data_IF_293017262505
#
_entry.id   IF_293017262505
#
_cell.length_a   1.000
_cell.length_b   1.000
_cell.length_c   1.000
_cell.angle_alpha   90.00
_cell.angle_beta   90.00
_cell.angle_gamma   90.00
#
_symmetry.space_group_name_H-M   'P 1'
#
loop_
_entity.id
_entity.type
_entity.pdbx_description
1 polymer ?
#
# COMPACT_ATOMS: atom_id res chain seq x y z
N UNK A 1 6.66 22.09 -2.71
CA UNK A 1 8.13 22.72 -3.26
C UNK A 1 8.77 21.07 -3.80
N UNK A 2 8.65 20.97 -5.06
CA UNK A 2 9.47 20.66 -5.73
C UNK A 2 10.87 19.10 -5.16
N UNK A 3 9.70 18.04 -4.55
CA UNK A 3 11.06 16.92 -4.39
C UNK A 3 10.80 15.62 -4.87
N UNK A 4 9.56 15.45 -6.11
CA UNK A 4 9.50 14.62 -6.54
C UNK A 4 10.09 13.83 -7.69
N UNK A 5 10.87 15.05 -8.15
CA UNK A 5 11.84 14.68 -8.82
C UNK A 5 12.93 13.82 -9.08
N UNK A 6 13.39 14.51 -7.59
CA UNK A 6 14.84 13.91 -7.19
C UNK A 6 14.55 12.18 -6.61
N UNK A 7 13.58 11.99 -6.16
CA UNK A 7 12.92 10.81 -5.34
C UNK A 7 12.92 9.86 -6.96
N UNK A 8 12.25 9.89 -8.01
CA UNK A 8 12.31 9.32 -8.87
C UNK A 8 13.59 8.40 -9.34
N UNK A 9 14.34 9.37 -9.01
CA UNK A 9 15.77 8.86 -9.51
C UNK A 9 16.64 7.82 -8.77
N UNK A 10 16.65 8.40 -7.91
CA UNK A 10 17.07 7.23 -6.71
C UNK A 10 16.41 6.04 -6.25
N UNK A 11 14.58 5.84 -6.20
CA UNK A 11 14.03 4.64 -5.79
C UNK A 11 12.70 4.26 -6.92
N UNK A 12 12.47 4.88 -8.19
CA UNK A 12 11.64 4.63 -8.87
C UNK A 12 11.95 4.57 -10.09
N UNK A 13 12.81 4.00 -10.44
CA UNK A 13 13.74 3.88 -11.83
C UNK A 13 13.12 3.09 -12.60
N UNK A 14 11.68 2.62 -12.63
CA UNK A 14 11.07 1.55 -13.51
C UNK A 14 11.38 0.02 -13.33
N UNK A 15 12.60 -0.13 -12.36
CA UNK A 15 13.34 -1.59 -12.53
C UNK A 15 11.70 -2.57 -11.69
N UNK A 16 11.69 -3.23 -12.60
CA UNK A 16 10.56 -4.17 -12.03
C UNK A 16 10.83 -5.51 -11.30
N UNK A 17 10.82 -5.30 -9.33
CA UNK A 17 11.17 -5.62 -8.84
C UNK A 17 10.75 -7.59 -8.59
N UNK A 18 9.26 -7.46 -9.10
CA UNK A 18 8.89 -9.05 -9.57
C UNK A 18 8.00 -8.90 -11.19
N UNK A 19 7.73 -9.93 -11.52
CA UNK A 19 6.55 -10.69 -12.37
C UNK A 19 5.85 -11.23 -11.75
N UNK A 20 4.30 -10.84 -12.00
CA UNK A 20 3.40 -12.00 -11.60
C UNK A 20 2.50 -12.50 -12.31
N UNK A 21 1.27 -13.57 -12.24
CA UNK A 21 0.13 -13.60 -13.06
C UNK A 21 -0.64 -12.82 -13.31
N UNK A 22 -1.67 -12.49 -13.93
CA UNK A 22 -2.86 -11.98 -13.57
C UNK A 22 -4.13 -12.63 -12.80
N UNK A 23 -4.72 -12.03 -11.49
CA UNK A 23 -5.62 -12.87 -10.69
C UNK A 23 -5.00 -13.61 -9.83
N UNK A 24 -3.67 -13.60 -10.04
CA UNK A 24 -3.14 -14.75 -8.91
C UNK A 24 -3.12 -13.71 -7.42
N UNK A 25 -3.15 -14.96 -6.56
CA UNK A 25 -2.60 -14.27 -4.99
C UNK A 25 -1.19 -14.12 -4.97
N UNK A 26 -0.86 -13.07 -4.31
CA UNK A 26 0.45 -13.03 -4.13
C UNK A 26 0.64 -12.64 -2.37
N UNK A 27 2.02 -13.07 -1.99
CA UNK A 27 2.48 -12.96 -0.47
C UNK A 27 3.39 -11.74 -0.47
N UNK A 28 3.13 -10.83 0.33
CA UNK A 28 3.57 -9.27 0.22
C UNK A 28 3.75 -9.46 1.91
N UNK A 29 5.36 -9.22 2.06
CA UNK A 29 6.38 -9.51 3.26
C UNK A 29 6.36 -7.69 3.51
N UNK A 30 5.96 -7.59 4.59
CA UNK A 30 6.17 -5.89 5.42
C UNK A 30 6.90 -6.51 6.85
N UNK A 31 8.27 -5.42 6.95
CA UNK A 31 8.98 -5.46 7.90
C UNK A 31 8.89 -4.68 8.69
N UNK A 32 8.37 -4.22 9.83
CA UNK A 32 8.05 -2.96 10.56
C UNK A 32 8.81 -3.28 11.79
N UNK A 33 9.74 -2.43 12.05
CA UNK A 33 10.44 -2.17 13.10
C UNK A 33 9.67 -1.74 14.38
N UNK A 34 8.02 -1.42 14.33
CA UNK A 34 7.26 -0.96 15.35
C UNK A 34 6.12 -1.08 14.66
N UNK A 35 5.54 -1.37 15.07
CA UNK A 35 3.46 -1.82 14.61
C UNK A 35 3.11 -0.87 16.09
N UNK A 36 2.57 0.56 15.06
CA UNK A 36 1.75 1.51 15.96
C UNK A 36 -0.23 1.38 15.76
N UNK A 37 -0.59 -0.18 15.76
CA UNK A 37 -1.82 -0.61 15.58
C UNK A 37 -2.51 -0.26 14.26
N UNK A 38 -4.13 -0.20 13.78
CA UNK A 38 -4.41 0.62 12.83
C UNK A 38 -4.51 -0.98 12.14
N UNK A 39 -4.00 -0.42 10.47
CA UNK A 39 -4.27 -1.19 9.38
C UNK A 39 -3.46 -0.79 7.62
N UNK A 40 -3.32 -1.77 7.21
CA UNK A 40 -2.82 -1.85 5.96
C UNK A 40 -3.74 -1.79 4.85
N UNK A 41 -3.48 -0.95 3.93
CA UNK A 41 -4.26 -1.46 2.91
C UNK A 41 -2.91 -1.46 1.16
N UNK A 42 -3.82 -2.36 -0.06
CA UNK A 42 -3.40 -2.35 -1.10
C UNK A 42 -3.50 -1.74 -1.75
N UNK A 43 -2.82 -1.14 -2.61
CA UNK A 43 -3.43 -0.79 -4.53
C UNK A 43 -2.85 -0.94 -5.36
N UNK A 44 -3.53 -0.80 -6.63
CA UNK A 44 -2.55 -0.89 -7.78
C UNK A 44 -3.18 0.34 -8.85
N UNK A 45 -1.82 0.74 -9.34
CA UNK A 45 -1.86 1.52 -10.62
C UNK A 45 -1.17 0.98 -12.16
N UNK A 46 -2.08 0.27 -12.38
CA UNK A 46 -1.10 0.62 -14.05
C UNK A 46 -0.71 1.49 -15.03
N UNK A 47 0.49 1.67 -15.32
CA UNK A 47 1.12 3.13 -15.92
C UNK A 47 0.80 2.45 -17.23
N UNK A 48 0.65 3.45 -18.15
CA UNK A 48 0.88 3.37 -19.65
C UNK A 48 2.25 3.08 -20.38
N UNK A 49 3.23 3.44 -19.31
CA UNK A 49 4.47 3.73 -19.34
C UNK A 49 5.23 3.64 -18.07
N UNK A 50 7.22 3.13 -17.98
CA UNK A 50 7.78 3.44 -16.91
C UNK A 50 7.85 4.82 -16.74
N UNK A 51 7.84 5.99 -17.57
CA UNK A 51 8.41 6.88 -17.33
C UNK A 51 7.19 7.88 -16.54
N UNK A 52 5.82 7.64 -16.81
CA UNK A 52 4.41 7.80 -15.86
C UNK A 52 4.56 7.75 -14.42
N UNK A 53 4.29 8.90 -14.19
CA UNK A 53 4.06 9.59 -13.01
C UNK A 53 3.25 8.82 -12.12
N UNK A 54 3.12 8.04 -11.36
CA UNK A 54 1.39 7.40 -10.57
C UNK A 54 1.16 8.48 -9.83
N UNK A 55 0.03 8.73 -9.67
CA UNK A 55 -0.76 9.67 -8.76
C UNK A 55 -1.65 8.64 -7.82
N UNK A 56 -2.05 9.18 -6.97
CA UNK A 56 -3.08 8.58 -5.94
C UNK A 56 -4.40 8.33 -6.73
N UNK A 57 -4.69 9.26 -7.35
CA UNK A 57 -5.36 8.95 -8.09
C UNK A 57 -6.01 7.84 -9.20
N UNK A 58 -5.09 7.54 -9.51
CA UNK A 58 -4.82 6.28 -10.16
C UNK A 58 -4.70 5.17 -9.01
N UNK A 59 -3.70 4.81 -8.20
CA UNK A 59 -3.94 4.35 -7.16
C UNK A 59 -5.48 3.70 -6.43
N UNK A 60 -5.98 4.87 -6.39
CA UNK A 60 -7.04 4.86 -5.51
C UNK A 60 -8.39 4.38 -6.84
N UNK A 61 -8.05 4.06 -7.78
CA UNK A 61 -9.25 3.25 -8.72
C UNK A 61 -8.86 1.62 -8.16
N UNK A 62 -7.96 1.03 -7.99
CA UNK A 62 -7.76 -0.45 -8.01
C UNK A 62 -7.22 -0.56 -6.23
N UNK A 63 -8.10 -0.27 -5.15
CA UNK A 63 -7.71 -0.97 -3.80
C UNK A 63 -8.04 -2.48 -4.13
N UNK A 64 -6.98 -3.39 -3.33
CA UNK A 64 -7.35 -4.67 -4.20
C UNK A 64 -7.55 -5.23 -2.77
N UNK A 65 -8.08 -6.51 -2.93
CA UNK A 65 -8.52 -7.15 -1.49
C UNK A 65 -7.70 -8.06 -0.91
N UNK A 66 -7.65 -8.83 0.02
CA UNK A 66 -6.83 -9.58 0.69
C UNK A 66 -7.29 -11.17 0.10
N UNK A 67 -6.92 -12.21 0.63
CA UNK A 67 -7.60 -13.86 0.80
C UNK A 67 -8.56 -13.64 1.23
N UNK A 68 -8.97 -13.11 2.49
CA UNK A 68 -10.04 -13.18 2.97
C UNK A 68 -11.48 -12.82 2.78
N UNK A 69 -11.06 -11.67 1.60
CA UNK A 69 -11.86 -10.51 0.59
C UNK A 69 -11.90 -9.76 1.34
N UNK A 70 -11.82 -9.12 2.62
CA UNK A 70 -11.56 -7.89 3.08
C UNK A 70 -10.48 -7.17 1.97
N UNK A 71 -10.38 -5.78 2.52
CA UNK A 71 -10.01 -4.67 1.67
C UNK A 71 -8.60 -4.23 3.15
N UNK A 72 -8.76 -4.39 3.96
CA UNK A 72 -7.90 -3.78 5.50
C UNK A 72 -7.46 -5.07 6.39
N UNK A 73 -5.73 -4.77 6.11
CA UNK A 73 -5.28 -6.17 6.93
C UNK A 73 -5.11 -5.72 8.66
N UNK A 74 -6.01 -5.71 9.36
CA UNK A 74 -5.59 -5.38 10.89
C UNK A 74 -4.06 -5.48 11.39
N UNK A 75 -4.03 -4.04 12.05
CA UNK A 75 -2.26 -4.42 13.01
C UNK A 75 -3.22 -4.11 14.42
N UNK A 76 -3.75 -5.35 15.13
CA UNK A 76 -4.19 -5.15 16.09
C UNK A 76 -3.43 -5.26 17.45
N UNK A 77 -2.07 -5.13 17.54
CA UNK A 77 -1.01 -4.99 18.52
C UNK A 77 0.35 -4.14 18.37
N UNK A 78 0.73 -3.23 19.51
CA UNK A 78 1.90 -2.74 19.31
C UNK A 78 2.72 -3.63 19.65
N UNK A 79 4.15 -4.19 18.22
CA UNK A 79 4.61 -4.92 18.40
C UNK A 79 6.14 -4.23 17.74
N UNK A 80 7.10 -5.00 18.42
CA UNK A 80 8.48 -4.52 18.15
C UNK A 80 9.14 -5.34 17.38
N UNK A 81 10.10 -5.35 15.68
CA UNK A 81 10.68 -5.92 14.95
C UNK A 81 9.97 -7.35 14.64
N UNK A 82 8.83 -6.74 14.27
CA UNK A 82 7.32 -7.40 13.85
C UNK A 82 7.59 -7.56 11.84
N UNK A 83 7.40 -8.95 11.33
CA UNK A 83 7.14 -9.29 9.84
C UNK A 83 5.81 -9.77 9.78
N UNK A 84 4.98 -9.12 8.76
CA UNK A 84 3.63 -9.81 8.16
C UNK A 84 3.95 -10.04 7.05
N UNK A 85 3.16 -11.39 6.95
CA UNK A 85 3.06 -12.08 5.59
C UNK A 85 1.34 -11.73 5.00
N UNK A 86 1.18 -11.09 4.16
CA UNK A 86 -0.16 -11.35 3.86
C UNK A 86 -0.31 -11.07 2.44
N UNK A 87 -1.68 -11.97 1.89
CA UNK A 87 -1.79 -12.51 0.61
C UNK A 87 -2.90 -11.30 0.04
N UNK A 88 -2.38 -10.76 -1.37
CA UNK A 88 -3.24 -9.77 -1.71
C UNK A 88 -3.39 -10.50 -2.90
N UNK A 89 -4.79 -10.19 -3.82
CA UNK A 89 -5.32 -10.56 -4.84
C UNK A 89 -5.02 -9.84 -5.58
N UNK A 90 -4.76 -9.88 -6.70
CA UNK A 90 -4.49 -9.04 -8.13
C UNK A 90 -5.60 -9.23 -8.62
N UNK A 91 -5.61 -7.92 -9.48
CA UNK A 91 -7.21 -7.94 -10.27
C UNK A 91 -6.73 -9.12 -11.84
N UNK A 92 -7.95 -9.86 -11.94
CA UNK A 92 -8.24 -10.87 -12.83
C UNK A 92 -7.75 -9.54 -14.27
N UNK A 93 -8.58 -8.89 -14.63
CA UNK A 93 -9.08 -7.96 -15.07
C UNK A 93 -7.62 -6.99 -16.10
N UNK A 94 -6.19 -6.92 -15.01
CA UNK A 94 -5.65 -6.15 -15.23
C UNK A 94 -4.17 -6.85 -15.53
N UNK A 95 -3.77 -6.52 -16.90
CA UNK A 95 -2.09 -6.88 -17.12
C UNK A 95 -1.32 -5.32 -17.16
N UNK A 96 -0.34 -5.12 -17.00
CA UNK A 96 0.64 -4.31 -17.10
C UNK A 96 2.30 -4.62 -17.14
N UNK A 97 3.22 -4.30 -18.39
CA UNK A 97 4.36 -4.24 -17.66
C UNK A 97 4.81 -3.33 -16.79
N UNK A 98 3.90 -1.87 -16.80
CA UNK A 98 4.74 -1.45 -15.49
C UNK A 98 3.58 -0.93 -14.50
N UNK A 99 3.50 -1.52 -13.42
CA UNK A 99 2.76 -1.40 -12.21
C UNK A 99 3.07 -0.70 -10.84
N UNK A 100 2.36 0.07 -10.39
CA UNK A 100 3.10 0.27 -9.14
C UNK A 100 1.94 -0.22 -7.73
N UNK A 101 2.76 -1.36 -7.09
CA UNK A 101 1.61 -1.72 -5.98
C UNK A 101 1.91 -0.65 -4.84
N UNK A 102 1.05 -0.19 -4.45
CA UNK A 102 1.45 0.75 -3.08
C UNK A 102 0.76 0.01 -1.55
N UNK A 103 1.84 -0.04 -1.06
CA UNK A 103 1.08 -0.24 0.15
C UNK A 103 1.33 1.14 1.58
N UNK A 104 -0.27 1.11 1.80
CA UNK A 104 -0.60 2.43 2.74
C UNK A 104 -0.78 1.48 4.14
N UNK A 105 -0.22 2.13 4.98
CA UNK A 105 -0.04 2.19 6.37
C UNK A 105 -0.96 3.06 7.46
N UNK A 106 -1.86 2.81 8.01
CA UNK A 106 -2.75 4.08 8.44
C UNK A 106 -2.58 3.41 10.19
N UNK A 107 -1.59 4.50 10.72
CA UNK A 107 -1.87 3.60 12.08
C UNK A 107 -2.93 4.11 13.04
N UNK A 108 -2.83 3.84 14.67
CA UNK A 108 -4.28 4.06 15.62
C UNK A 108 -3.70 4.42 16.80
N UNK A 109 -2.09 5.05 16.76
CA UNK A 109 -2.14 4.83 18.57
C UNK A 109 -2.45 6.27 19.14
N UNK A 110 -2.78 7.24 17.92
CA UNK A 110 -2.94 8.89 18.63
C UNK A 110 -4.93 9.12 19.12
N UNK A 111 -5.11 9.41 20.05
CA UNK A 111 -6.56 9.82 20.28
C UNK A 111 -6.79 11.09 19.57
N UNK A 112 -7.60 10.87 18.54
CA UNK A 112 -9.00 12.04 18.17
C UNK A 112 -10.42 12.16 17.82
N UNK A 113 -10.82 13.41 17.48
CA UNK A 113 -11.82 13.53 17.37
C UNK A 113 -12.47 12.67 16.37
N UNK A 114 -13.98 11.96 16.09
CA UNK A 114 -14.19 10.70 15.71
C UNK A 114 -15.46 11.60 14.66
N UNK A 115 -15.62 12.74 15.31
CA UNK A 115 -16.75 13.55 14.45
C UNK A 115 -18.73 13.57 14.59
N UNK A 116 -18.35 12.66 15.95
CA UNK A 116 -19.93 12.47 17.03
C UNK A 116 -19.51 12.89 17.72
N UNK A 117 -18.78 14.05 18.47
CA UNK A 117 -18.72 14.33 19.87
C UNK A 117 -17.98 13.51 20.56
N UNK A 118 -17.33 12.70 20.56
CA UNK A 118 -16.52 11.88 21.13
C UNK A 118 -14.85 11.67 20.64
N UNK A 119 -14.20 11.14 21.69
CA UNK A 119 -12.70 11.25 21.25
C UNK A 119 -12.06 9.82 21.62
N UNK A 120 -11.34 9.18 20.26
CA UNK A 120 -10.98 7.88 20.95
C UNK A 120 -9.38 7.32 20.02
N UNK A 121 -9.15 6.44 20.28
CA UNK A 121 -7.85 5.89 19.19
C UNK A 121 -8.31 5.72 17.82
N UNK A 122 -6.78 6.09 16.89
CA UNK A 122 -7.42 6.03 15.33
C UNK A 122 -8.51 7.04 14.81
N UNK A 123 -9.17 7.78 15.95
CA UNK A 123 -9.91 8.75 15.12
C UNK A 123 -8.88 10.10 14.68
N UNK A 124 -9.91 10.71 13.76
CA UNK A 124 -8.87 12.32 13.40
C UNK A 124 -7.53 11.54 12.53
N UNK A 125 -6.96 12.64 12.72
CA UNK A 125 -5.19 12.53 11.66
C UNK A 125 -4.36 11.24 12.84
N UNK A 126 -4.18 10.43 12.46
CA UNK A 126 -2.87 9.39 12.06
C UNK A 126 -1.54 9.38 11.37
N UNK A 127 -0.90 9.08 12.05
CA UNK A 127 0.84 8.78 11.43
C UNK A 127 0.22 7.44 9.74
N UNK A 128 0.84 8.18 8.81
CA UNK A 128 0.94 7.18 7.61
C UNK A 128 1.46 6.62 7.26
N UNK A 129 2.24 6.05 6.84
CA UNK A 129 3.30 5.10 6.04
C UNK A 129 2.69 4.78 4.59
N UNK A 130 3.73 4.83 4.36
CA UNK A 130 3.87 4.61 2.25
C UNK A 130 4.95 3.79 1.70
N UNK A 131 4.62 3.22 0.95
CA UNK A 131 5.54 2.30 0.41
C UNK A 131 4.92 1.76 -1.23
N UNK A 132 6.14 2.16 -2.48
CA UNK A 132 5.75 1.87 -3.53
C UNK A 132 6.36 0.77 -4.19
N UNK A 133 6.03 -0.42 -4.92
CA UNK A 133 6.70 -0.88 -5.43
C UNK A 133 6.66 -0.92 -7.15
N UNK A 134 7.40 -0.70 -7.87
CA UNK A 134 7.33 -1.32 -9.62
C UNK A 134 7.43 -2.89 -9.90
N UNK A 135 6.26 -3.26 -10.07
CA UNK A 135 6.02 -4.44 -10.57
C UNK A 135 5.78 -4.58 -12.07
N UNK A 136 5.58 -5.77 -12.54
CA UNK A 136 4.71 -6.35 -13.79
C UNK A 136 3.17 -7.36 -13.42
N UNK A 137 2.38 -7.21 -14.19
CA UNK A 137 1.14 -8.41 -14.26
C UNK A 137 1.09 -9.03 -15.54
N UNK A 138 1.41 -10.06 -15.74
CA UNK A 138 1.38 -10.51 -17.45
C UNK A 138 0.64 -11.79 -17.44
#
# INVERSE_FOLDING_TARGET
>A
HQLDFLVRRLYGTGTIGRVYEQGSLIDVTINLNISHMGFFEFRLCPKTSSEELVTQECLNQNLLTLADGTTQFNVEQNTVAVVFAIQVQLPAEITCENCVLQWYYRASSRIGDCGDGTTDYGCGDQETYVNCADIAIL
#
